data_IF_136999714775
#
_entry.id   IF_136999714775
#
_cell.length_a   1.000
_cell.length_b   1.000
_cell.length_c   1.000
_cell.angle_alpha   90.00
_cell.angle_beta   90.00
_cell.angle_gamma   90.00
#
_symmetry.space_group_name_H-M   'P 1'
#
loop_
_entity.id
_entity.type
_entity.pdbx_description
1 polymer ?
#
# COMPACT_ATOMS: atom_id res chain seq x y z
N UNK A 1 9.11 0.07 -11.31
CA UNK A 1 9.18 0.60 -9.90
C UNK A 1 8.44 1.42 -9.55
N UNK A 2 7.60 1.15 -9.16
CA UNK A 2 7.09 1.47 -7.63
C UNK A 2 7.34 0.41 -7.01
N UNK A 3 7.41 0.94 -5.63
CA UNK A 3 7.42 -0.16 -4.25
C UNK A 3 6.29 0.16 -3.19
N UNK A 4 5.49 -0.58 -3.24
CA UNK A 4 4.20 -0.78 -2.48
C UNK A 4 4.62 -1.03 -1.16
N UNK A 5 4.67 -0.87 -0.21
CA UNK A 5 4.87 -1.33 1.22
C UNK A 5 3.56 -1.45 1.91
N UNK A 6 2.74 -2.41 2.11
CA UNK A 6 1.30 -2.30 3.47
C UNK A 6 1.57 -2.97 4.95
N UNK A 7 1.35 -2.09 5.67
CA UNK A 7 1.19 -2.36 7.10
C UNK A 7 0.11 -2.43 7.60
N UNK A 8 -0.19 -3.52 8.26
CA UNK A 8 -1.49 -3.97 8.87
C UNK A 8 -1.56 -4.67 10.20
N UNK A 9 -2.34 -4.15 10.98
CA UNK A 9 -2.84 -4.85 12.49
C UNK A 9 -3.51 -6.37 11.96
N UNK A 10 -3.16 -6.74 13.08
CA UNK A 10 -3.31 -8.23 12.87
C UNK A 10 -4.69 -8.72 13.19
N UNK A 11 -5.69 -7.87 13.43
CA UNK A 11 -7.25 -7.60 13.72
C UNK A 11 -8.05 -7.82 12.80
N UNK A 12 -7.27 -7.68 11.47
CA UNK A 12 -8.41 -7.32 9.97
C UNK A 12 -9.40 -8.63 10.19
N UNK A 13 -10.40 -8.71 10.08
CA UNK A 13 -11.25 -9.71 9.17
C UNK A 13 -11.76 -10.62 8.07
N UNK A 14 -10.85 -11.49 7.86
CA UNK A 14 -10.59 -12.51 6.96
C UNK A 14 -9.98 -11.83 5.78
N UNK A 15 -8.93 -10.82 6.43
CA UNK A 15 -8.37 -10.19 5.16
C UNK A 15 -6.93 -11.00 4.65
N UNK A 16 -7.13 -11.60 3.09
CA UNK A 16 -5.91 -11.98 2.73
C UNK A 16 -4.96 -11.00 2.16
N UNK A 17 -3.78 -11.30 2.88
CA UNK A 17 -2.60 -10.36 2.04
C UNK A 17 -2.37 -10.51 0.68
N UNK A 18 -2.49 -11.54 -0.03
CA UNK A 18 -2.10 -11.58 -1.45
C UNK A 18 -2.48 -11.20 -2.01
N UNK A 19 -3.99 -11.48 -2.03
CA UNK A 19 -4.93 -10.94 -2.74
C UNK A 19 -5.15 -9.91 -2.42
N UNK A 20 -5.03 -8.92 -1.35
CA UNK A 20 -5.35 -7.90 -1.63
C UNK A 20 -3.29 -6.56 -2.56
N UNK A 21 -2.78 -7.41 -2.20
CA UNK A 21 -2.01 -7.07 -2.95
C UNK A 21 -1.37 -6.77 -4.31
N UNK A 22 -2.12 -8.01 -4.74
CA UNK A 22 -1.93 -8.06 -6.80
C UNK A 22 -3.74 -7.42 -6.65
N UNK A 23 -4.28 -6.98 -6.01
CA UNK A 23 -5.58 -6.08 -6.21
C UNK A 23 -5.41 -4.43 -6.08
N UNK A 24 -4.06 -3.99 -5.22
CA UNK A 24 -3.20 -2.72 -5.42
C UNK A 24 -2.64 -2.99 -6.54
N UNK A 25 -1.81 -3.85 -7.03
CA UNK A 25 -0.63 -3.77 -7.77
C UNK A 25 -1.70 -3.49 -9.43
N UNK A 26 -3.05 -4.39 -9.25
CA UNK A 26 -3.76 -3.81 -10.78
C UNK A 26 -4.29 -2.42 -10.49
N UNK A 27 -4.42 -1.47 -9.83
CA UNK A 27 -5.23 -0.43 -9.41
C UNK A 27 -3.81 0.40 -9.85
N UNK A 28 -2.76 0.13 -9.21
CA UNK A 28 -1.33 0.58 -10.30
C UNK A 28 -0.93 0.83 -11.49
N UNK A 29 -1.29 -0.57 -11.78
CA UNK A 29 -1.32 -1.12 -13.33
C UNK A 29 -2.32 -0.53 -14.14
N UNK A 30 -3.42 -0.38 -13.80
CA UNK A 30 -4.68 0.54 -14.29
C UNK A 30 -4.82 2.31 -14.50
N UNK A 31 -3.46 2.78 -13.44
CA UNK A 31 -3.35 4.12 -13.71
C UNK A 31 -2.69 4.95 -15.24
N UNK A 32 -2.13 3.68 -15.59
CA UNK A 32 -1.52 4.54 -16.49
C UNK A 32 -0.20 4.99 -16.69
N UNK A 33 0.39 5.08 -15.15
CA UNK A 33 1.62 5.34 -14.48
C UNK A 33 2.69 4.40 -14.82
N UNK A 34 2.83 3.13 -14.66
CA UNK A 34 3.43 1.90 -14.55
C UNK A 34 3.21 1.14 -15.61
N UNK A 35 4.44 0.08 -15.83
CA UNK A 35 4.22 -1.15 -16.25
C UNK A 35 4.11 -2.22 -15.50
N UNK A 36 3.46 -3.18 -16.07
CA UNK A 36 2.87 -4.12 -14.49
C UNK A 36 4.18 -4.53 -14.16
N UNK A 37 5.00 -5.28 -14.87
CA UNK A 37 6.23 -6.16 -14.09
C UNK A 37 7.21 -5.11 -13.00
N UNK A 38 6.88 -3.82 -13.40
CA UNK A 38 7.68 -2.79 -12.45
C UNK A 38 7.19 -3.07 -11.56
N UNK A 39 6.48 -2.88 -11.05
CA UNK A 39 5.30 -3.23 -9.65
C UNK A 39 5.78 -4.06 -8.89
N UNK A 40 6.01 -4.05 -7.59
CA UNK A 40 6.57 -4.68 -6.87
C UNK A 40 5.68 -3.90 -5.13
N UNK A 41 5.11 -5.07 -4.19
CA UNK A 41 4.38 -4.90 -3.50
C UNK A 41 4.63 -6.26 -2.29
N UNK A 42 4.29 -5.77 -0.82
CA UNK A 42 4.35 -6.44 -0.07
C UNK A 42 3.72 -5.81 1.40
N UNK A 43 3.85 -6.87 2.02
CA UNK A 43 2.97 -6.73 3.54
C UNK A 43 3.55 -7.11 4.77
N UNK A 44 3.07 -6.42 5.89
CA UNK A 44 3.78 -7.46 6.95
C UNK A 44 2.46 -6.63 8.01
N UNK A 45 2.37 -7.73 8.79
CA UNK A 45 1.65 -7.98 9.62
C UNK A 45 1.84 -7.41 10.87
N UNK A 46 1.22 -6.80 11.81
CA UNK A 46 1.48 -6.11 13.18
C UNK A 46 1.16 -6.88 13.91
N UNK A 47 1.33 -7.98 14.89
CA UNK A 47 0.72 -8.45 16.13
C UNK A 47 0.85 -8.01 17.34
N UNK A 48 1.92 -6.86 17.48
CA UNK A 48 2.11 -5.96 18.60
C UNK A 48 2.49 -4.63 17.71
N UNK A 49 0.57 -4.15 18.16
CA UNK A 49 0.71 -2.48 18.03
C UNK A 49 -0.45 -1.60 19.16
N UNK A 50 -0.37 -0.46 19.18
CA UNK A 50 -1.06 0.52 19.84
C UNK A 50 -1.60 1.41 19.12
N UNK A 51 -3.04 2.24 18.93
CA UNK A 51 -3.76 2.52 18.32
C UNK A 51 -4.15 3.69 19.69
N UNK A 52 -4.05 4.95 19.58
CA UNK A 52 -4.18 6.12 20.66
C UNK A 52 -3.59 5.38 21.72
N UNK A 53 -4.17 5.48 22.84
CA UNK A 53 -3.73 5.50 23.99
C UNK A 53 -4.19 4.10 25.09
N UNK A 54 -5.15 3.91 24.24
CA UNK A 54 -5.65 2.59 25.16
C UNK A 54 -6.18 1.60 24.66
N UNK A 55 -6.47 0.45 25.37
CA UNK A 55 -6.65 -0.82 24.39
C UNK A 55 -8.14 -0.56 23.70
N UNK A 56 -8.82 0.09 23.22
CA UNK A 56 -9.91 0.01 22.72
C UNK A 56 -9.98 -0.74 21.72
N UNK A 57 -11.29 -1.48 21.26
CA UNK A 57 -10.83 -2.22 19.65
C UNK A 57 -10.49 -1.47 18.53
N UNK A 58 -9.59 -1.48 18.13
CA UNK A 58 -9.18 -0.23 16.56
C UNK A 58 -8.33 -1.60 15.68
N UNK A 59 -8.52 -1.02 14.78
CA UNK A 59 -7.47 -1.67 13.37
C UNK A 59 -6.71 -0.61 12.70
N UNK A 60 -6.11 -0.88 11.67
CA UNK A 60 -5.49 -0.02 10.65
C UNK A 60 -4.34 -0.85 9.78
N UNK A 61 -4.75 -0.38 8.06
CA UNK A 61 -3.51 -0.71 7.63
C UNK A 61 -3.61 0.84 6.67
N UNK A 62 -2.00 0.37 6.87
CA UNK A 62 -1.18 2.12 6.08
C UNK A 62 -0.55 1.65 5.13
N UNK A 63 -0.79 1.87 4.08
CA UNK A 63 -0.02 2.15 2.24
C UNK A 63 1.20 2.78 2.04
N UNK A 64 2.54 2.49 1.75
CA UNK A 64 3.45 3.19 1.45
C UNK A 64 3.84 3.23 -0.11
N UNK A 65 3.49 4.07 -1.11
CA UNK A 65 4.08 3.81 -2.07
C UNK A 65 5.01 5.14 -2.82
N UNK A 66 6.06 4.09 -2.83
CA UNK A 66 7.44 4.86 -3.16
C UNK A 66 7.77 4.86 -4.78
N UNK A 67 7.96 5.91 -5.67
CA UNK A 67 8.24 6.16 -6.52
C UNK A 67 9.11 7.21 -7.10
N UNK A 68 9.92 7.41 -8.12
CA UNK A 68 10.67 8.03 -8.56
C UNK A 68 10.63 9.34 -8.57
N UNK A 69 10.76 10.57 -8.02
CA UNK A 69 10.38 12.13 -8.27
C UNK A 69 10.03 12.25 -9.84
N UNK A 70 9.74 13.08 -9.29
CA UNK A 70 9.51 14.67 -11.11
C UNK A 70 7.66 14.34 -11.17
N UNK A 71 6.78 13.40 -10.30
CA UNK A 71 5.37 13.41 -10.61
C UNK A 71 4.81 14.74 -10.14
N UNK A 72 3.79 15.56 -10.57
CA UNK A 72 3.30 16.64 -9.66
C UNK A 72 2.16 16.24 -8.81
N UNK A 73 2.17 16.70 -7.50
CA UNK A 73 1.14 16.74 -6.42
C UNK A 73 0.05 15.93 -7.33
N UNK A 74 -1.06 16.43 -7.88
CA UNK A 74 -2.37 16.33 -8.57
C UNK A 74 -1.72 14.86 -8.66
N UNK A 75 -1.10 14.11 -10.13
CA UNK A 75 -0.99 13.04 -10.11
C UNK A 75 -0.63 11.84 -9.31
N UNK A 76 0.37 12.32 -8.06
CA UNK A 76 0.52 11.46 -6.34
C UNK A 76 -0.71 11.83 -6.05
N UNK A 77 -1.86 12.36 -5.72
CA UNK A 77 -2.78 12.70 -5.07
C UNK A 77 -3.88 11.52 -5.64
N UNK A 78 -3.99 11.40 -7.18
CA UNK A 78 -4.88 11.02 -7.71
C UNK A 78 -4.22 9.39 -7.43
N UNK A 79 -2.66 8.94 -7.48
CA UNK A 79 -2.53 7.41 -6.79
C UNK A 79 -3.02 7.47 -5.47
N UNK A 80 -2.52 8.23 -5.15
CA UNK A 80 -2.97 7.92 -3.59
C UNK A 80 -4.69 8.07 -3.33
N UNK A 81 -5.19 8.44 -3.56
CA UNK A 81 -6.77 8.36 -3.81
C UNK A 81 -7.19 6.81 -4.20
N UNK A 82 -6.44 6.64 -5.55
CA UNK A 82 -6.77 5.22 -5.79
C UNK A 82 -6.56 4.06 -5.14
N UNK A 83 -4.95 4.01 -4.91
CA UNK A 83 -4.74 2.44 -3.89
C UNK A 83 -5.26 2.94 -2.62
N UNK A 84 -6.00 4.08 -2.11
CA UNK A 84 -7.11 4.10 -0.66
C UNK A 84 -8.08 3.51 -0.83
N UNK A 85 -8.98 3.66 -2.07
CA UNK A 85 -10.28 2.94 -2.70
C UNK A 85 -10.24 1.79 -2.78
N UNK A 86 -8.97 1.29 -3.25
CA UNK A 86 -8.89 0.17 -3.40
C UNK A 86 -8.71 -0.70 -1.68
N UNK A 87 -7.94 -0.56 -1.42
CA UNK A 87 -7.27 -0.98 0.24
C UNK A 87 -9.22 -0.91 1.39
N UNK A 88 -9.74 0.10 0.82
CA UNK A 88 -11.28 0.38 1.44
C UNK A 88 -11.50 -0.24 1.27
N UNK A 89 -11.70 -1.25 0.33
CA UNK A 89 -12.61 -2.39 -0.42
C UNK A 89 -11.71 -3.70 0.16
N UNK A 90 -10.38 -3.89 0.43
CA UNK A 90 -9.97 -5.36 0.75
C UNK A 90 -9.87 -5.39 2.41
N UNK A 91 -10.29 -4.26 3.31
CA UNK A 91 -10.17 -4.29 4.23
C UNK A 91 -11.30 -4.40 5.08
N UNK A 92 -11.49 -5.15 6.22
CA UNK A 92 -12.60 -5.15 6.82
C UNK A 92 -12.73 -5.41 8.82
N UNK A 93 -13.00 -4.81 9.65
CA UNK A 93 -12.46 -4.95 10.83
C UNK A 93 -13.71 -5.73 11.64
N UNK A 94 -13.78 -6.32 12.82
CA UNK A 94 -14.53 -7.16 13.48
C UNK A 94 -15.60 -5.77 13.50
N UNK A 95 -17.17 -6.29 14.30
CA UNK A 95 -17.93 -5.43 14.35
C UNK A 95 -17.33 -4.42 16.04
N UNK A 96 -17.70 -3.37 15.22
CA UNK A 96 -17.54 -2.36 16.67
C UNK A 96 -16.01 -2.59 17.09
N UNK A 97 -15.28 -2.55 16.29
CA UNK A 97 -13.65 -2.24 15.68
C UNK A 97 -13.58 -0.57 14.95
N UNK A 98 -12.67 0.19 15.76
CA UNK A 98 -12.95 1.50 14.73
C UNK A 98 -11.42 0.90 13.65
N UNK A 99 -11.79 1.26 12.23
CA UNK A 99 -11.01 0.75 11.44
C UNK A 99 -10.12 2.10 11.05
N UNK A 100 -8.88 2.19 10.93
CA UNK A 100 -8.25 3.56 10.19
C UNK A 100 -7.22 3.32 9.21
N UNK A 101 -7.59 3.49 7.80
CA UNK A 101 -7.00 3.31 6.55
C UNK A 101 -6.14 4.51 6.35
N UNK A 102 -4.56 4.23 5.92
CA UNK A 102 -4.24 5.38 4.90
C UNK A 102 -3.30 5.59 4.05
N UNK A 103 -2.30 6.19 3.17
CA UNK A 103 -1.99 6.25 2.34
C UNK A 103 -1.02 6.93 2.18
N UNK A 104 0.45 6.85 2.07
CA UNK A 104 1.63 7.88 1.58
C UNK A 104 2.13 7.96 0.50
N UNK A 105 2.52 8.85 -0.32
CA UNK A 105 3.23 8.64 -1.09
C UNK A 105 4.94 9.01 -0.84
N UNK A 106 6.14 8.30 -1.40
CA UNK A 106 7.26 8.97 -1.03
C UNK A 106 7.86 8.76 -2.66
N UNK A 107 8.30 10.41 -2.52
CA UNK A 107 9.82 10.22 -3.94
C UNK A 107 10.78 9.42 -3.38
N UNK A 108 11.05 8.41 -4.65
CA UNK A 108 12.77 8.05 -4.47
C UNK A 108 13.50 8.88 -5.42
N UNK A 109 14.63 9.42 -4.90
CA UNK A 109 15.56 10.34 -5.92
C UNK A 109 16.15 9.10 -7.07
N UNK A 110 15.50 10.15 -8.12
CA UNK A 110 15.94 9.44 -9.38
C UNK A 110 17.65 9.42 -9.60
N UNK A 111 18.01 10.62 -8.88
CA UNK A 111 19.54 10.39 -9.65
C UNK A 111 20.47 9.28 -8.65
N UNK A 112 19.85 8.80 -7.75
CA UNK A 112 20.68 7.67 -6.67
C UNK A 112 20.01 6.46 -6.77
N UNK A 113 18.64 6.26 -7.41
CA UNK A 113 18.32 4.70 -7.52
C UNK A 113 18.94 3.93 -8.47
N UNK A 114 19.35 2.57 -8.24
CA UNK A 114 19.55 1.50 -8.75
C UNK A 114 18.63 1.15 -9.59
N UNK A 115 18.44 0.07 -10.51
CA UNK A 115 18.01 -1.03 -10.81
C UNK A 115 19.03 -2.33 -11.82
N UNK A 116 18.77 -3.10 -11.13
CA UNK A 116 19.04 -4.03 -12.33
C UNK A 116 18.13 -5.42 -12.67
N UNK A 117 17.76 -6.43 -13.69
CA UNK A 117 16.84 -7.12 -14.43
C UNK A 117 18.23 -8.35 -14.75
N UNK A 118 17.44 -9.55 -13.52
CA UNK A 118 18.49 -10.76 -14.24
C UNK A 118 17.36 -11.66 -14.56
N UNK A 119 17.86 -12.16 -15.95
CA UNK A 119 16.90 -12.67 -17.08
C UNK A 119 16.50 -14.00 -16.31
N UNK A 120 15.98 -14.72 -16.72
CA UNK A 120 15.76 -16.12 -16.17
C UNK A 120 16.74 -17.14 -17.29
N UNK A 121 17.24 -17.86 -16.45
CA UNK A 121 18.23 -18.66 -17.07
C UNK A 121 17.69 -20.21 -17.74
#
# INVERSE_FOLDING_TARGET
>A
MPHLTLEYSGNLDGFDANATLVALNEALAGSGHFIELDIKSRATRFDDFVIGTTSAPRAFAHAKLAILSGRSADVKRALSERVLSVLAQCCRAPSGTHLQLSMEILDLERETYAKAIVEPR
#
